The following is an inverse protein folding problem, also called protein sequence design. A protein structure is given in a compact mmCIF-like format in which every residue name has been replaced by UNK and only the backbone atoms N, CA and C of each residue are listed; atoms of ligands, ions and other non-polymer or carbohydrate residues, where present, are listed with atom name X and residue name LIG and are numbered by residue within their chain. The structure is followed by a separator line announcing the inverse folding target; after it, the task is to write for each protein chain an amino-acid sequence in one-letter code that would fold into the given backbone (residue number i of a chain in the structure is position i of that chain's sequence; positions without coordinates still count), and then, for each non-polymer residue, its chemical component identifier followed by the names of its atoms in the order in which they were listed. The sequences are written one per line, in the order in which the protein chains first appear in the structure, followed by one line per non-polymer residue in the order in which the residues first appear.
data_IF_507294370326
#
_entry.id   IF_507294370326
#
_cell.length_a   1.000
_cell.length_b   1.000
_cell.length_c   1.000
_cell.angle_alpha   90.00
_cell.angle_beta   90.00
_cell.angle_gamma   90.00
#
_symmetry.space_group_name_H-M   'P 1'
#
loop_
_entity.id
_entity.type
_entity.pdbx_description
1 polymer ?
#
# COMPACT_ATOMS: atom_id res chain seq x y z
N UNK A 1 3.00 -29.93 60.12
CA UNK A 1 4.32 -29.73 59.73
C UNK A 1 4.87 -30.10 58.57
N UNK A 2 4.62 -29.29 57.82
CA UNK A 2 5.92 -29.50 56.04
C UNK A 2 4.84 -28.22 55.37
N UNK A 3 5.75 -27.68 54.95
CA UNK A 3 4.99 -26.25 54.22
C UNK A 3 5.01 -26.36 52.64
N UNK A 4 3.58 -25.71 52.42
CA UNK A 4 3.40 -25.55 50.69
C UNK A 4 4.81 -24.41 50.11
N UNK A 5 5.67 -25.18 49.01
CA UNK A 5 6.32 -24.59 48.37
C UNK A 5 5.17 -23.93 47.13
N UNK A 6 4.88 -22.49 47.04
CA UNK A 6 4.34 -21.67 45.93
C UNK A 6 5.28 -21.55 44.85
N UNK A 7 5.34 -22.58 43.45
CA UNK A 7 6.37 -21.99 42.63
C UNK A 7 5.92 -20.68 41.87
N UNK A 8 6.34 -19.92 42.22
CA UNK A 8 6.51 -18.44 41.34
C UNK A 8 7.01 -18.86 40.01
N UNK A 9 6.13 -18.68 38.99
CA UNK A 9 6.53 -18.74 37.38
C UNK A 9 7.01 -17.50 37.07
N UNK A 10 8.47 -17.13 37.15
CA UNK A 10 9.47 -15.74 36.75
C UNK A 10 8.88 -15.80 35.04
N UNK A 11 8.14 -14.22 34.67
CA UNK A 11 8.27 -13.85 33.85
C UNK A 11 9.60 -13.74 32.46
N UNK A 12 9.79 -14.27 31.34
CA UNK A 12 10.95 -13.84 30.81
C UNK A 12 11.46 -12.84 30.28
N UNK A 13 12.52 -12.27 30.70
CA UNK A 13 12.86 -11.06 30.57
C UNK A 13 12.73 -10.57 29.43
N UNK A 14 12.47 -9.34 28.99
CA UNK A 14 11.99 -8.98 27.80
C UNK A 14 13.70 -8.05 26.76
N UNK A 15 14.52 -8.54 26.88
CA UNK A 15 15.45 -7.88 26.57
C UNK A 15 16.89 -8.79 25.89
N UNK A 16 16.26 -10.12 25.35
CA UNK A 16 17.08 -10.76 24.04
C UNK A 16 15.71 -11.38 23.03
N UNK A 17 15.94 -10.81 22.17
CA UNK A 17 14.93 -11.32 20.93
C UNK A 17 16.42 -11.73 20.60
N UNK A 18 16.76 -12.95 20.29
CA UNK A 18 17.17 -13.35 19.00
C UNK A 18 16.84 -13.83 17.87
N UNK A 19 17.08 -13.15 17.49
CA UNK A 19 17.02 -13.56 15.17
C UNK A 19 16.70 -15.23 15.34
N UNK A 20 15.90 -15.36 14.83
CA UNK A 20 15.92 -16.54 14.11
C UNK A 20 16.64 -16.96 13.58
N UNK A 21 16.83 -18.21 13.02
CA UNK A 21 18.45 -18.24 12.16
C UNK A 21 17.97 -17.88 10.77
N UNK A 22 18.56 -17.04 9.58
CA UNK A 22 19.00 -17.07 8.59
C UNK A 22 19.37 -18.23 7.76
N UNK A 23 18.48 -19.10 7.63
CA UNK A 23 18.85 -19.69 6.45
C UNK A 23 19.37 -18.98 5.21
N UNK A 24 20.12 -18.94 4.67
CA UNK A 24 20.72 -18.06 4.08
C UNK A 24 20.76 -18.95 3.05
N UNK A 25 20.06 -17.84 1.65
CA UNK A 25 19.82 -18.26 0.48
C UNK A 25 21.38 -18.08 -0.07
N UNK A 26 21.71 -19.04 -1.27
CA UNK A 26 22.87 -19.02 -1.39
C UNK A 26 23.41 -18.21 -2.72
N UNK A 27 24.78 -17.19 -2.52
CA UNK A 27 25.02 -16.51 -2.98
C UNK A 27 26.03 -17.05 -4.07
N UNK A 28 25.09 -17.39 -5.48
CA UNK A 28 26.46 -17.48 -7.12
C UNK A 28 25.61 -16.96 -8.03
N UNK A 29 26.23 -16.30 -8.91
CA UNK A 29 27.47 -15.97 -9.15
C UNK A 29 27.90 -15.01 -9.95
N UNK A 30 29.00 -14.10 -10.81
CA UNK A 30 28.84 -12.60 -10.71
C UNK A 30 28.00 -12.79 -12.64
N UNK A 31 27.24 -11.93 -12.52
CA UNK A 31 26.37 -11.67 -13.83
C UNK A 31 26.43 -10.06 -13.81
N UNK A 32 27.51 -9.45 -14.08
CA UNK A 32 27.65 -8.42 -13.97
C UNK A 32 29.34 -7.93 -14.15
N UNK A 33 29.45 -8.18 -15.60
CA UNK A 33 30.43 -7.42 -16.75
C UNK A 33 30.92 -8.09 -17.59
N UNK A 34 29.98 -7.52 -18.74
CA UNK A 34 30.75 -7.57 -20.49
C UNK A 34 29.37 -6.79 -21.60
N UNK A 35 29.44 -5.19 -21.26
CA UNK A 35 29.25 -4.87 -22.54
C UNK A 35 30.47 -3.97 -23.08
N UNK A 36 30.32 -4.12 -24.15
CA UNK A 36 31.16 -3.81 -25.28
C UNK A 36 32.34 -4.60 -25.37
N UNK A 37 32.64 -5.24 -26.59
CA UNK A 37 33.10 -5.21 -27.59
C UNK A 37 33.44 -6.22 -28.57
N UNK A 38 33.58 -5.66 -29.66
CA UNK A 38 34.08 -6.66 -31.30
C UNK A 38 33.36 -6.32 -32.58
N UNK A 39 32.97 -5.26 -33.17
CA UNK A 39 33.11 -5.23 -34.48
C UNK A 39 34.51 -6.11 -35.13
N UNK A 40 33.99 -7.08 -36.28
CA UNK A 40 35.27 -7.14 -37.34
C UNK A 40 35.76 -8.87 -37.31
N UNK A 41 35.46 -9.25 -38.22
CA UNK A 41 36.60 -9.84 -39.50
C UNK A 41 35.96 -11.21 -39.75
N UNK A 42 36.02 -11.36 -41.14
CA UNK A 42 35.73 -12.60 -41.76
C UNK A 42 37.11 -13.27 -41.90
N UNK A 43 36.87 -14.50 -41.84
CA UNK A 43 37.59 -15.61 -43.31
C UNK A 43 37.15 -17.21 -42.58
N UNK A 44 36.45 -17.77 -43.89
CA UNK A 44 36.28 -18.99 -44.09
C UNK A 44 37.55 -19.73 -43.95
N UNK A 45 36.64 -21.30 -43.87
CA UNK A 45 37.13 -22.90 -44.39
C UNK A 45 36.10 -23.78 -44.74
N UNK A 46 36.28 -24.43 -46.06
CA UNK A 46 35.20 -25.68 -46.33
C UNK A 46 34.62 -26.90 -45.39
N UNK A 47 33.83 -27.12 -45.41
CA UNK A 47 33.73 -28.86 -46.42
C UNK A 47 32.86 -29.71 -45.97
N UNK A 48 32.01 -29.78 -46.88
CA UNK A 48 31.29 -31.34 -47.14
C UNK A 48 30.55 -32.09 -46.12
N UNK A 49 29.23 -32.58 -46.46
CA UNK A 49 28.36 -33.72 -45.44
C UNK A 49 26.91 -33.54 -46.08
N UNK A 50 26.48 -34.29 -47.39
CA UNK A 50 24.87 -34.59 -47.42
C UNK A 50 24.21 -35.31 -46.08
N UNK A 51 23.19 -34.68 -45.77
CA UNK A 51 22.47 -35.25 -44.73
C UNK A 51 20.61 -34.28 -44.44
N UNK A 52 19.73 -35.04 -44.81
CA UNK A 52 18.52 -34.66 -44.79
C UNK A 52 18.08 -33.56 -43.85
N UNK A 53 16.73 -33.13 -44.33
CA UNK A 53 16.33 -31.63 -43.33
C UNK A 53 15.98 -32.31 -42.38
N UNK A 54 16.67 -32.01 -40.92
CA UNK A 54 16.21 -32.47 -39.43
C UNK A 54 15.04 -30.80 -39.55
N UNK A 55 14.01 -31.11 -39.36
CA UNK A 55 13.00 -30.06 -38.76
C UNK A 55 13.63 -30.10 -37.68
N UNK A 56 14.09 -28.92 -37.28
CA UNK A 56 14.97 -28.36 -36.15
C UNK A 56 13.74 -27.89 -35.30
N UNK A 57 13.23 -28.68 -33.74
CA UNK A 57 12.65 -28.37 -33.05
C UNK A 57 13.06 -26.83 -32.82
N UNK A 58 12.35 -25.80 -32.93
CA UNK A 58 12.78 -24.51 -32.45
C UNK A 58 12.78 -24.75 -30.85
N UNK A 59 13.74 -24.46 -30.35
CA UNK A 59 13.69 -24.05 -29.23
C UNK A 59 12.84 -23.41 -28.60
N UNK A 60 11.82 -23.44 -28.39
CA UNK A 60 10.49 -22.33 -27.64
C UNK A 60 11.99 -21.63 -26.49
N UNK A 61 12.71 -20.82 -26.36
CA UNK A 61 13.61 -20.34 -25.90
C UNK A 61 12.75 -19.54 -24.88
N UNK A 62 12.42 -20.72 -23.19
CA UNK A 62 11.70 -20.56 -22.48
C UNK A 62 12.49 -18.94 -22.02
N UNK A 63 11.65 -17.42 -21.98
CA UNK A 63 12.30 -16.24 -21.88
C UNK A 63 12.20 -16.60 -20.59
N UNK A 64 13.59 -16.74 -19.44
CA UNK A 64 13.90 -17.06 -18.36
C UNK A 64 13.39 -15.75 -17.72
N UNK A 65 11.47 -15.71 -17.11
CA UNK A 65 11.54 -14.41 -16.16
C UNK A 65 12.33 -14.15 -14.94
N UNK A 66 12.80 -13.08 -15.68
CA UNK A 66 13.73 -12.56 -14.50
C UNK A 66 13.39 -11.92 -13.27
N UNK A 67 13.56 -13.10 -11.65
CA UNK A 67 12.87 -12.73 -11.10
C UNK A 67 12.92 -11.28 -10.89
N UNK A 68 11.62 -10.58 -9.97
CA UNK A 68 11.63 -9.00 -9.52
C UNK A 68 12.41 -9.66 -8.14
N UNK A 69 13.24 -8.62 -7.50
CA UNK A 69 13.72 -8.24 -6.15
C UNK A 69 13.18 -7.16 -4.93
N UNK A 70 12.75 -7.21 -4.44
CA UNK A 70 12.59 -6.09 -3.16
C UNK A 70 13.59 -5.20 -3.08
N UNK A 71 13.16 -4.26 -2.15
CA UNK A 71 14.73 -3.76 -1.47
C UNK A 71 15.55 -4.53 -0.14
N UNK A 72 14.94 -5.63 -0.28
CA UNK A 72 16.09 -6.37 0.61
C UNK A 72 16.16 -8.00 -0.22
N UNK A 73 16.72 -7.49 -1.42
CA UNK A 73 17.06 -8.54 -2.48
C UNK A 73 16.22 -10.14 -2.33
N UNK A 74 14.59 -10.07 -1.82
CA UNK A 74 14.01 -11.19 -1.50
C UNK A 74 13.06 -11.05 -2.60
N UNK A 75 12.71 -12.12 -3.62
CA UNK A 75 12.00 -12.26 -4.54
C UNK A 75 10.91 -11.59 -4.39
N UNK A 76 10.10 -10.97 -5.14
CA UNK A 76 8.47 -10.07 -4.54
C UNK A 76 7.90 -11.45 -5.16
N UNK A 77 6.71 -11.42 -4.53
CA UNK A 77 5.19 -12.30 -4.99
C UNK A 77 4.74 -11.67 -6.55
N UNK A 78 4.16 -12.49 -7.18
CA UNK A 78 3.93 -12.11 -8.89
C UNK A 78 2.85 -11.19 -8.38
N UNK A 79 1.66 -11.03 -7.55
CA UNK A 79 0.92 -9.60 -7.41
C UNK A 79 0.69 -8.55 -6.80
N UNK A 80 2.36 -8.40 -6.45
CA UNK A 80 2.65 -7.47 -5.47
C UNK A 80 2.78 -5.88 -6.93
N UNK A 81 2.08 -5.30 -6.50
CA UNK A 81 1.77 -4.11 -6.74
C UNK A 81 0.50 -4.12 -7.77
N UNK A 82 -0.04 -5.12 -8.31
CA UNK A 82 -1.12 -5.34 -9.42
C UNK A 82 -2.33 -5.03 -8.54
N UNK A 83 -2.69 -4.85 -7.42
CA UNK A 83 -3.89 -4.84 -6.55
C UNK A 83 -4.31 -3.10 -6.70
N UNK A 84 -2.87 -2.75 -6.28
CA UNK A 84 -3.22 -1.34 -6.25
C UNK A 84 -3.08 -0.34 -7.59
N UNK A 85 -2.73 -1.20 -9.06
CA UNK A 85 -2.35 -0.69 -10.20
C UNK A 85 -3.88 -0.75 -11.05
N UNK A 86 -4.56 -1.83 -10.89
CA UNK A 86 -6.18 -1.96 -10.92
C UNK A 86 -7.36 -1.01 -9.93
N UNK A 87 -6.39 -0.95 -8.76
CA UNK A 87 -7.33 -0.05 -8.25
C UNK A 87 -7.70 1.62 -8.43
N UNK A 88 -5.63 2.15 -9.70
CA UNK A 88 -5.81 3.30 -9.46
C UNK A 88 -6.52 3.93 -10.51
N UNK A 89 -7.15 3.04 -11.54
CA UNK A 89 -8.33 3.46 -12.67
C UNK A 89 -9.59 4.03 -12.01
N UNK A 90 -9.75 2.82 -11.19
CA UNK A 90 -11.14 2.96 -10.70
C UNK A 90 -11.27 4.02 -9.60
N UNK A 91 -10.07 4.02 -9.07
CA UNK A 91 -10.35 5.60 -7.98
C UNK A 91 -10.68 6.38 -8.87
N UNK A 92 -9.71 6.89 -10.04
CA UNK A 92 -10.26 7.89 -10.68
C UNK A 92 -10.86 8.32 -11.05
N UNK A 93 -11.94 7.16 -11.78
CA UNK A 93 -13.21 7.18 -12.42
C UNK A 93 -14.10 7.74 -11.41
N UNK A 94 -13.94 6.76 -10.19
CA UNK A 94 -14.87 7.08 -8.83
C UNK A 94 -14.98 8.57 -8.42
N UNK A 95 -13.73 9.17 -8.26
CA UNK A 95 -13.46 10.62 -8.44
C UNK A 95 -13.91 11.63 -9.31
N UNK A 96 -13.86 11.11 -10.44
CA UNK A 96 -14.62 11.51 -11.96
C UNK A 96 -15.60 12.19 -11.42
N UNK A 97 -16.42 10.59 -11.17
CA UNK A 97 -18.14 10.92 -10.85
C UNK A 97 -18.71 11.82 -9.49
N UNK A 98 -18.15 11.61 -8.83
CA UNK A 98 -18.04 12.23 -7.39
C UNK A 98 -18.09 14.05 -7.56
N UNK A 99 -17.16 14.55 -8.49
CA UNK A 99 -17.10 15.97 -8.58
C UNK A 99 -17.82 16.24 -9.90
N UNK A 100 -18.68 14.95 -10.63
CA UNK A 100 -19.51 15.52 -11.21
C UNK A 100 -20.94 15.82 -10.77
N UNK A 101 -20.93 14.56 -9.92
CA UNK A 101 -23.09 14.94 -9.15
C UNK A 101 -22.42 15.76 -7.70
N UNK A 102 -21.27 16.39 -7.49
CA UNK A 102 -21.14 17.04 -5.95
C UNK A 102 -21.81 18.50 -6.31
N UNK A 103 -22.49 18.91 -5.87
CA UNK A 103 -23.64 20.28 -5.66
C UNK A 103 -22.58 21.46 -4.99
N UNK A 104 -22.86 22.34 -5.73
CA UNK A 104 -21.75 23.65 -5.72
C UNK A 104 -19.86 23.13 -5.46
N UNK A 105 -19.64 24.37 -5.51
CA UNK A 105 -18.06 24.77 -5.96
C UNK A 105 -17.09 24.09 -4.65
N UNK A 106 -17.63 24.18 -3.33
CA UNK A 106 -17.04 23.65 -1.74
C UNK A 106 -16.68 22.06 -2.58
N UNK A 107 -18.21 21.58 -2.44
CA UNK A 107 -17.88 19.96 -2.38
C UNK A 107 -17.32 19.43 -3.37
N UNK A 108 -17.34 20.02 -4.87
CA UNK A 108 -16.45 19.56 -5.83
C UNK A 108 -15.28 19.38 -5.77
N UNK A 109 -14.82 20.59 -5.04
CA UNK A 109 -13.01 20.98 -4.52
C UNK A 109 -12.52 19.71 -3.43
N UNK A 110 -13.65 19.24 -2.84
CA UNK A 110 -13.85 18.44 -1.83
C UNK A 110 -13.48 16.92 -2.43
N UNK A 111 -14.59 16.66 -3.12
CA UNK A 111 -14.21 15.59 -4.08
C UNK A 111 -12.82 15.23 -5.17
N UNK A 112 -12.15 16.58 -5.80
CA UNK A 112 -11.05 16.36 -6.38
C UNK A 112 -9.62 16.42 -5.59
N UNK A 113 -9.63 16.85 -4.14
CA UNK A 113 -9.07 16.59 -3.12
C UNK A 113 -8.66 14.93 -3.09
N UNK A 114 -9.94 14.22 -2.91
CA UNK A 114 -10.09 13.50 -2.47
C UNK A 114 -9.90 12.16 -3.69
N UNK A 115 -10.24 12.93 -4.94
CA UNK A 115 -9.94 11.80 -5.94
C UNK A 115 -8.31 12.16 -6.28
N UNK A 116 -7.55 13.09 -5.94
CA UNK A 116 -6.34 13.35 -6.01
C UNK A 116 -5.51 12.31 -5.05
N UNK A 117 -6.10 12.25 -3.70
CA UNK A 117 -5.07 11.94 -2.37
C UNK A 117 -5.17 10.28 -3.16
N UNK A 118 -6.84 9.79 -3.54
CA UNK A 118 -6.51 8.07 -4.17
C UNK A 118 -5.90 8.15 -4.70
N UNK A 119 -5.19 8.43 -6.27
CA UNK A 119 -4.31 8.32 -7.63
C UNK A 119 -3.06 8.29 -6.82
N UNK A 120 -2.46 9.41 -5.95
CA UNK A 120 -1.19 9.40 -5.15
C UNK A 120 -1.28 8.01 -4.60
N UNK A 121 -2.06 7.63 -3.55
CA UNK A 121 -1.53 6.43 -2.61
C UNK A 121 -1.55 5.31 -3.44
N UNK A 122 -2.61 5.22 -4.67
CA UNK A 122 -2.66 3.83 -5.06
C UNK A 122 -1.33 3.76 -6.46
N UNK A 123 -1.59 5.01 -7.10
CA UNK A 123 -0.67 4.96 -8.71
C UNK A 123 0.68 5.12 -8.08
N UNK A 124 0.86 5.33 -6.61
CA UNK A 124 2.17 5.72 -6.39
C UNK A 124 2.76 4.49 -6.14
N UNK A 125 2.16 3.67 -5.28
CA UNK A 125 1.72 2.39 -4.48
C UNK A 125 2.27 1.25 -5.77
N UNK A 126 1.09 1.47 -7.21
CA UNK A 126 1.65 0.53 -8.00
C UNK A 126 2.90 0.63 -8.71
N UNK A 127 3.25 2.12 -9.05
CA UNK A 127 4.71 2.69 -9.66
C UNK A 127 5.85 1.65 -8.59
N UNK A 128 5.48 2.00 -7.65
CA UNK A 128 6.92 1.83 -6.42
C UNK A 128 7.13 -0.14 -6.65
N UNK A 129 6.05 -0.96 -6.93
CA UNK A 129 6.13 -2.26 -6.52
C UNK A 129 6.92 -2.92 -7.51
N UNK A 130 5.75 -2.31 -9.14
CA UNK A 130 5.96 -3.14 -10.15
C UNK A 130 7.32 -2.65 -11.03
N UNK A 131 7.98 -1.43 -10.73
CA UNK A 131 9.19 -1.18 -11.63
C UNK A 131 10.30 -1.44 -10.45
N UNK A 132 11.49 -1.67 -11.53
CA UNK A 132 12.84 -2.05 -11.20
C UNK A 132 13.34 -1.20 -11.53
N UNK A 133 13.69 -0.18 -10.27
CA UNK A 133 14.15 1.78 -10.78
C UNK A 133 15.57 1.48 -9.68
N UNK A 134 16.38 2.13 -9.89
CA UNK A 134 17.41 2.31 -9.51
C UNK A 134 16.93 2.90 -7.89
N UNK A 135 18.47 2.44 -6.76
CA UNK A 135 18.12 2.86 -5.67
C UNK A 135 17.31 3.92 -4.72
N UNK A 136 17.83 4.64 -5.54
CA UNK A 136 17.52 6.01 -5.19
C UNK A 136 16.38 6.14 -5.43
N UNK A 137 15.76 6.15 -6.37
CA UNK A 137 14.16 6.06 -6.97
C UNK A 137 13.35 5.30 -6.32
N UNK A 138 13.85 4.13 -5.73
CA UNK A 138 13.07 3.46 -5.30
C UNK A 138 12.79 3.99 -3.82
N UNK A 139 13.80 4.20 -3.02
CA UNK A 139 13.68 4.99 -1.72
C UNK A 139 12.67 6.20 -1.78
N UNK A 140 12.97 7.13 -3.00
CA UNK A 140 11.90 8.09 -3.28
C UNK A 140 10.63 7.44 -3.54
N UNK A 141 10.23 6.99 -3.78
CA UNK A 141 9.00 6.26 -4.39
C UNK A 141 8.35 5.71 -2.90
N UNK A 142 9.31 4.51 -1.78
CA UNK A 142 9.10 4.14 -1.30
C UNK A 142 8.35 5.40 0.17
N UNK A 143 9.80 6.12 0.05
CA UNK A 143 8.88 7.37 1.10
C UNK A 143 7.36 8.10 0.59
N UNK A 144 7.12 8.39 -0.68
CA UNK A 144 5.88 8.52 -1.23
C UNK A 144 4.63 7.83 -0.73
N UNK A 145 5.14 6.14 -1.29
CA UNK A 145 4.03 5.29 -0.31
C UNK A 145 3.52 5.64 0.96
N UNK A 146 4.77 5.45 2.19
CA UNK A 146 4.05 5.66 3.12
C UNK A 146 3.86 7.11 3.49
N UNK A 147 3.81 7.99 3.03
CA UNK A 147 3.24 9.28 3.44
C UNK A 147 1.55 9.38 2.24
N UNK A 148 1.30 8.69 1.65
CA UNK A 148 0.69 8.82 0.67
C UNK A 148 -0.58 7.93 1.57
N UNK A 149 -0.58 7.52 2.44
CA UNK A 149 -1.53 7.36 3.56
C UNK A 149 -2.44 8.20 4.65
N UNK A 150 -1.27 9.17 4.94
CA UNK A 150 -2.12 10.25 5.62
C UNK A 150 -2.55 11.60 4.55
N UNK A 151 -2.16 11.17 3.41
CA UNK A 151 -3.12 12.28 1.96
C UNK A 151 -4.30 11.49 2.19
N UNK A 152 -4.19 10.45 1.67
CA UNK A 152 -5.41 9.18 1.63
C UNK A 152 -6.64 9.79 2.90
N UNK A 153 -6.15 9.28 4.13
CA UNK A 153 -6.71 9.88 5.04
C UNK A 153 -7.58 11.66 5.36
N UNK A 154 -6.77 12.22 5.09
CA UNK A 154 -6.88 13.69 5.24
C UNK A 154 -8.04 14.15 3.72
N UNK A 155 -7.89 13.52 2.29
CA UNK A 155 -8.13 13.35 1.38
C UNK A 155 -10.03 13.03 1.74
N UNK A 156 -10.49 11.76 2.44
CA UNK A 156 -11.33 10.78 2.77
C UNK A 156 -12.38 11.85 3.23
N UNK A 157 -11.28 12.52 4.65
CA UNK A 157 -12.49 13.40 5.64
C UNK A 157 -12.45 14.63 4.67
N UNK A 158 -12.17 14.92 3.72
CA UNK A 158 -12.59 15.86 2.85
C UNK A 158 -13.70 16.35 3.17
N UNK A 159 -14.18 15.47 1.66
CA UNK A 159 -15.91 15.73 1.16
C UNK A 159 -16.72 14.91 2.11
N UNK A 160 -16.63 13.93 3.20
CA UNK A 160 -17.16 13.36 3.76
C UNK A 160 -18.29 14.21 4.90
N UNK A 161 -16.61 15.06 5.74
CA UNK A 161 -17.07 16.32 6.32
C UNK A 161 -18.23 17.49 5.92
N UNK A 162 -18.40 17.07 4.70
CA UNK A 162 -19.71 18.03 4.10
C UNK A 162 -21.23 17.58 4.71
N UNK A 163 -21.03 15.94 5.24
CA UNK A 163 -22.24 15.78 5.88
C UNK A 163 -22.18 16.37 7.48
N UNK A 164 -21.60 16.95 7.92
CA UNK A 164 -21.71 18.37 9.43
C UNK A 164 -21.97 19.57 8.54
N UNK A 165 -22.10 20.19 9.77
CA UNK A 165 -22.03 21.90 9.96
C UNK A 165 -21.14 21.96 9.19
N UNK A 166 -21.09 23.56 9.16
CA UNK A 166 -19.70 24.91 9.08
C UNK A 166 -18.68 24.49 10.00
N UNK A 167 -19.39 24.23 11.86
CA UNK A 167 -18.06 24.28 12.21
C UNK A 167 -17.49 22.68 12.10
N UNK A 168 -18.06 21.86 12.36
CA UNK A 168 -17.42 20.41 12.76
C UNK A 168 -16.67 20.46 11.40
N UNK A 169 -17.51 20.35 10.49
CA UNK A 169 -16.64 20.14 8.91
C UNK A 169 -15.02 21.17 9.12
N UNK A 170 -15.11 21.94 9.46
CA UNK A 170 -13.92 23.04 10.02
C UNK A 170 -13.02 22.45 10.81
N UNK A 171 -13.78 21.96 12.06
CA UNK A 171 -12.63 21.37 13.02
C UNK A 171 -11.55 20.09 12.72
N UNK A 172 -12.38 19.25 11.75
CA UNK A 172 -12.34 17.96 11.49
C UNK A 172 -10.93 18.28 9.99
N UNK A 173 -11.68 19.28 9.24
CA UNK A 173 -10.50 19.49 8.12
C UNK A 173 -9.05 20.25 8.63
N UNK A 174 -9.50 21.09 9.62
CA UNK A 174 -7.92 21.32 10.17
C UNK A 174 -7.11 20.61 11.31
N UNK A 175 -8.33 20.05 12.22
CA UNK A 175 -7.78 19.18 12.73
C UNK A 175 -6.65 18.04 11.63
N UNK A 176 -7.30 17.38 10.66
CA UNK A 176 -6.86 16.07 9.97
C UNK A 176 -5.51 16.46 8.91
N UNK A 177 -5.87 17.45 8.85
CA UNK A 177 -4.73 18.50 7.37
C UNK A 177 -3.46 18.60 8.53
N UNK A 178 -3.70 19.67 9.40
CA UNK A 178 -2.67 19.82 10.48
C UNK A 178 -1.63 18.62 10.75
N UNK A 179 -2.05 18.09 11.39
CA UNK A 179 -1.67 17.01 12.08
C UNK A 179 -1.19 15.81 10.74
N UNK A 180 -1.67 15.99 9.22
CA UNK A 180 -0.75 15.22 8.14
C UNK A 180 0.19 15.78 7.97
N UNK A 181 0.13 16.90 8.01
CA UNK A 181 1.43 17.78 7.73
C UNK A 181 1.96 18.01 8.47
N UNK A 182 2.22 17.61 9.90
CA UNK A 182 3.04 17.51 10.67
C UNK A 182 4.17 16.38 10.83
N UNK A 183 3.08 14.96 10.46
CA UNK A 183 3.32 13.90 10.46
C UNK A 183 4.28 13.78 9.02
N UNK A 184 3.59 14.68 7.90
CA UNK A 184 4.51 14.39 6.88
C UNK A 184 5.92 15.19 6.30
N UNK A 185 5.98 15.95 7.71
CA UNK A 185 7.04 16.67 8.10
C UNK A 185 8.31 15.86 9.22
N UNK A 186 7.65 15.09 9.91
CA UNK A 186 8.66 14.14 10.60
C UNK A 186 8.76 13.22 9.83
N UNK A 187 8.19 12.90 8.47
CA UNK A 187 8.35 12.29 7.68
C UNK A 187 9.66 12.01 6.84
N UNK A 188 9.70 13.36 6.40
CA UNK A 188 10.56 13.95 5.42
C UNK A 188 12.17 14.35 6.33
N UNK A 189 12.33 14.57 7.93
CA UNK A 189 13.16 14.80 8.45
C UNK A 189 13.78 14.04 9.43
N UNK A 190 12.50 12.64 9.71
CA UNK A 190 12.99 11.44 10.47
C UNK A 190 13.59 10.35 9.51
N UNK A 191 14.36 10.14 8.69
CA UNK A 191 14.35 9.51 7.87
C UNK A 191 14.55 8.01 8.02
N UNK A 192 15.36 7.99 9.46
CA UNK A 192 16.31 6.46 10.10
C UNK A 192 14.65 5.78 10.64
N UNK A 193 13.29 6.56 10.70
CA UNK A 193 12.31 6.27 12.00
C UNK A 193 12.23 4.67 11.71
N UNK A 194 11.54 3.89 12.83
CA UNK A 194 11.06 2.06 12.68
C UNK A 194 9.95 2.03 12.40
N UNK A 195 9.88 1.07 11.64
CA UNK A 195 8.62 0.79 10.49
C UNK A 195 7.49 0.66 11.31
N UNK A 196 7.64 -0.18 12.95
CA UNK A 196 6.48 -0.14 13.94
C UNK A 196 5.87 1.30 14.08
N UNK A 197 6.75 2.37 14.28
CA UNK A 197 6.27 3.49 14.54
C UNK A 197 5.36 4.11 13.56
N UNK A 198 5.65 4.28 12.31
CA UNK A 198 4.96 4.93 11.17
C UNK A 198 3.50 3.97 11.03
N UNK A 199 3.37 2.40 11.32
CA UNK A 199 2.28 1.82 11.21
C UNK A 199 1.77 2.20 12.73
N UNK A 200 1.78 2.38 13.85
CA UNK A 200 0.90 3.08 15.00
C UNK A 200 0.57 3.93 14.56
N UNK A 201 1.69 4.93 13.84
CA UNK A 201 0.58 6.15 13.72
C UNK A 201 -0.52 6.65 12.84
N UNK A 202 -0.18 6.00 11.54
CA UNK A 202 -1.61 5.74 11.16
C UNK A 202 -2.53 5.17 11.55
N UNK A 203 -2.55 3.62 12.35
CA UNK A 203 -3.88 3.94 12.94
C UNK A 203 -4.19 4.79 13.73
N UNK A 204 -3.16 5.11 14.88
CA UNK A 204 -3.84 6.14 15.30
C UNK A 204 -4.95 7.38 14.59
N UNK A 205 -4.08 7.40 13.72
CA UNK A 205 -4.91 8.96 12.71
C UNK A 205 -6.27 8.15 12.22
N UNK A 206 -6.36 7.16 11.58
CA UNK A 206 -7.44 6.74 11.48
C UNK A 206 -8.42 6.12 12.12
N UNK A 207 -8.40 6.07 13.58
CA UNK A 207 -9.12 5.61 14.73
C UNK A 207 -9.36 7.00 15.25
N UNK A 208 -8.71 8.10 14.90
CA UNK A 208 -9.01 9.29 14.92
C UNK A 208 -10.44 9.89 15.10
N UNK A 209 -10.89 9.33 13.60
CA UNK A 209 -12.59 9.13 13.31
C UNK A 209 -13.56 9.05 13.69
N UNK A 210 -13.34 7.97 14.91
CA UNK A 210 -14.35 7.54 16.02
C UNK A 210 -14.54 8.60 16.67
N UNK A 211 -13.99 9.54 16.70
CA UNK A 211 -14.57 10.80 17.98
C UNK A 211 -15.51 11.72 17.46
N UNK A 212 -15.73 11.28 15.80
CA UNK A 212 -17.01 11.73 15.20
C UNK A 212 -18.09 10.91 14.49
N UNK A 213 -18.38 9.97 15.10
CA UNK A 213 -18.55 9.02 14.52
C UNK A 213 -20.57 9.17 14.91
N UNK A 214 -20.52 10.06 16.44
CA UNK A 214 -21.76 10.41 16.71
C UNK A 214 -22.47 11.32 15.97
N UNK A 215 -21.76 12.43 15.46
CA UNK A 215 -22.06 13.50 14.62
C UNK A 215 -22.70 13.18 13.12
N UNK A 216 -21.69 12.15 12.90
CA UNK A 216 -21.96 11.38 11.58
C UNK A 216 -23.45 10.59 11.21
N UNK A 217 -23.48 9.67 12.59
CA UNK A 217 -24.81 9.42 12.91
C UNK A 217 -26.03 10.17 12.99
N UNK A 218 -26.00 11.15 14.01
CA UNK A 218 -26.99 12.29 13.73
C UNK A 218 -27.39 12.84 12.66
N UNK A 219 -26.64 13.05 11.96
CA UNK A 219 -26.29 13.81 10.65
C UNK A 219 -27.64 13.51 9.81
N UNK A 220 -28.24 14.12 9.26
CA UNK A 220 -29.42 14.08 8.29
C UNK A 220 -28.73 13.46 6.64
N UNK A 221 -27.35 14.28 6.28
CA UNK A 221 -26.61 13.72 5.37
C UNK A 221 -26.05 12.57 5.36
N UNK A 222 -25.22 12.04 6.54
CA UNK A 222 -24.62 10.65 6.48
C UNK A 222 -26.14 9.90 7.14
N UNK A 223 -26.32 9.62 8.62
CA UNK A 223 -26.98 8.77 8.95
C UNK A 223 -26.44 7.41 9.30
N UNK A 224 -26.98 6.28 9.74
CA UNK A 224 -26.18 5.10 10.21
C UNK A 224 -25.48 4.55 8.98
N UNK A 225 -26.20 4.27 7.81
CA UNK A 225 -25.61 3.70 6.72
C UNK A 225 -23.71 4.13 6.65
N UNK A 226 -23.78 5.53 6.62
CA UNK A 226 -22.11 6.45 6.19
C UNK A 226 -21.46 6.01 7.36
N UNK A 227 -22.24 5.63 8.61
CA UNK A 227 -21.31 5.32 10.03
C UNK A 227 -21.15 3.92 9.78
N UNK A 228 -21.58 3.40 10.08
CA UNK A 228 -21.34 1.31 9.25
C UNK A 228 -20.29 1.00 8.35
N UNK A 229 -20.10 1.80 6.99
CA UNK A 229 -19.44 1.96 6.17
C UNK A 229 -18.10 2.38 6.84
N UNK A 230 -18.14 3.47 7.57
CA UNK A 230 -16.64 4.23 8.19
C UNK A 230 -15.87 3.54 8.68
N UNK A 231 -16.74 2.29 10.07
CA UNK A 231 -16.29 1.31 10.72
C UNK A 231 -15.70 0.03 9.38
N UNK A 232 -16.75 -0.04 8.83
CA UNK A 232 -15.92 -1.49 8.07
C UNK A 232 -15.17 -0.87 7.46
N UNK A 233 -14.95 0.46 6.60
CA UNK A 233 -13.73 0.86 6.00
C UNK A 233 -12.73 0.99 6.82
N UNK A 234 -12.46 0.99 8.18
CA UNK A 234 -11.36 1.30 9.25
C UNK A 234 -10.98 0.08 9.72
N UNK A 235 -11.99 -0.90 9.58
CA UNK A 235 -11.85 -2.32 9.97
C UNK A 235 -10.95 -3.14 9.19
N UNK A 236 -11.18 -2.72 7.71
CA UNK A 236 -10.76 -3.29 6.78
C UNK A 236 -9.37 -2.52 6.83
N UNK A 237 -8.83 -1.46 6.91
CA UNK A 237 -7.47 -0.89 7.07
C UNK A 237 -6.89 -1.24 7.71
N UNK A 238 -7.47 -1.71 9.59
CA UNK A 238 -6.89 -1.98 10.70
C UNK A 238 -6.40 -3.54 10.64
N UNK A 239 -7.02 -4.31 9.77
CA UNK A 239 -7.21 -6.21 9.46
C UNK A 239 -5.90 -6.36 8.65
N UNK A 240 -5.97 -5.13 7.28
CA UNK A 240 -4.67 -5.28 6.55
C UNK A 240 -2.89 -5.10 7.16
N UNK A 241 -3.89 -4.00 8.11
CA UNK A 241 -2.02 -3.12 8.91
C UNK A 241 -1.64 -4.46 10.05
N UNK A 242 -2.78 -5.19 10.70
CA UNK A 242 -2.41 -6.21 11.43
C UNK A 242 -1.83 -7.38 10.51
N UNK A 243 -2.01 -7.54 9.18
CA UNK A 243 -1.57 -8.47 8.65
C UNK A 243 -0.03 -7.80 8.43
N UNK A 244 0.11 -6.82 7.53
CA UNK A 244 1.36 -6.15 7.52
C UNK A 244 1.93 -6.37 8.29
N UNK A 245 2.14 -6.27 9.52
CA UNK A 245 2.99 -5.99 11.13
C UNK A 245 3.44 -7.53 11.40
N UNK A 246 2.21 -8.21 11.64
CA UNK A 246 2.72 -9.41 11.80
C UNK A 246 3.45 -10.51 10.66
N UNK A 247 3.26 -10.08 9.53
CA UNK A 247 3.98 -10.76 8.30
C UNK A 247 3.07 -12.10 8.12
N UNK A 248 1.73 -11.90 8.45
CA UNK A 248 1.00 -13.25 8.70
C UNK A 248 -0.14 -13.26 8.48
N UNK A 249 -1.35 -13.84 7.70
CA UNK A 249 -0.75 -15.11 6.80
C UNK A 249 -0.24 -14.96 5.70
N UNK A 250 0.32 -16.04 5.52
CA UNK A 250 1.09 -15.64 4.14
C UNK A 250 1.22 -16.95 3.31
N UNK A 251 0.14 -17.32 2.73
CA UNK A 251 -0.69 -17.95 2.33
C UNK A 251 -0.29 -18.46 1.15
N UNK A 252 0.45 -17.62 -0.06
CA UNK A 252 1.25 -18.46 -0.87
C UNK A 252 2.16 -17.40 -1.52
N UNK A 253 3.95 -17.24 -0.40
CA UNK A 253 4.37 -16.63 -0.88
C UNK A 253 4.82 -16.80 -2.03
N UNK A 254 5.38 -16.65 -3.23
CA UNK A 254 5.28 -17.07 -4.39
C UNK A 254 4.58 -15.74 -5.51
N UNK A 255 2.98 -15.82 -4.86
CA UNK A 255 2.24 -15.22 -5.80
C UNK A 255 1.48 -14.55 -5.13
N UNK A 256 0.65 -14.77 -3.78
CA UNK A 256 0.44 -13.48 -3.04
C UNK A 256 0.17 -13.81 -1.74
N UNK A 257 1.17 -13.00 -0.77
CA UNK A 257 1.64 -13.12 0.60
C UNK A 257 0.95 -12.02 1.52
N UNK A 258 1.12 -11.90 2.98
CA UNK A 258 1.04 -11.12 3.81
C UNK A 258 0.90 -9.13 3.04
N UNK A 259 1.49 -9.10 2.37
CA UNK A 259 1.42 -7.72 1.50
C UNK A 259 0.58 -7.49 0.70
N UNK A 260 0.11 -8.50 -0.08
CA UNK A 260 -0.99 -8.60 -0.68
C UNK A 260 -2.05 -8.05 -0.24
N UNK A 261 -2.36 -9.15 0.99
CA UNK A 261 -3.49 -9.24 2.03
C UNK A 261 -3.70 -8.05 2.47
N UNK A 262 -2.93 -7.26 3.04
CA UNK A 262 -2.86 -5.64 3.43
C UNK A 262 -3.13 -4.59 1.86
N UNK A 263 -2.77 -4.89 0.80
CA UNK A 263 -3.22 -4.18 -0.40
C UNK A 263 -4.84 -4.46 -0.54
N UNK A 264 -5.28 -5.45 -0.34
CA UNK A 264 -6.84 -5.88 -0.26
C UNK A 264 -7.29 -5.22 0.85
N UNK A 265 -6.91 -4.91 2.37
CA UNK A 265 -7.60 -4.88 2.77
C UNK A 265 -7.98 -3.22 2.69
N UNK A 266 -6.55 -2.42 2.58
CA UNK A 266 -7.03 -0.79 1.98
C UNK A 266 -7.41 -0.64 0.86
N UNK A 267 -7.74 -1.68 -0.02
CA UNK A 267 -8.84 -1.29 -1.39
C UNK A 267 -9.85 -1.31 -0.80
N UNK A 268 -10.48 -2.60 0.12
CA UNK A 268 -11.66 -3.07 0.21
C UNK A 268 -11.64 -1.85 1.49
N UNK A 269 -10.98 -1.37 2.25
CA UNK A 269 -11.67 0.07 3.25
C UNK A 269 -11.98 1.10 2.38
N UNK A 270 -11.22 1.18 1.14
CA UNK A 270 -11.43 2.92 0.44
C UNK A 270 -12.33 2.17 -0.10
N UNK A 271 -12.99 1.24 -0.45
CA UNK A 271 -13.89 1.12 -1.37
C UNK A 271 -15.28 1.40 -0.57
N UNK A 272 -15.22 1.08 0.89
CA UNK A 272 -16.21 1.15 2.09
C UNK A 272 -16.17 2.64 1.89
N UNK A 273 -15.23 3.95 2.25
CA UNK A 273 -15.02 4.78 2.00
C UNK A 273 -15.77 5.94 1.31
N UNK A 274 -15.58 5.43 -0.44
CA UNK A 274 -16.14 5.99 -1.53
C UNK A 274 -17.28 5.87 -1.33
N UNK A 275 -18.08 4.62 -1.24
CA UNK A 275 -19.11 4.22 -0.89
C UNK A 275 -20.07 5.91 -0.11
N UNK A 276 -19.37 5.79 1.21
CA UNK A 276 -19.92 6.48 2.05
C UNK A 276 -20.32 7.66 1.78
N UNK A 277 -19.01 8.29 0.88
CA UNK A 277 -18.86 9.77 0.11
C UNK A 277 -19.92 9.47 -0.85
N UNK A 278 -20.17 8.60 -1.83
CA UNK A 278 -21.38 8.98 -2.66
C UNK A 278 -22.75 9.26 -1.84
N UNK A 279 -22.83 8.46 -1.09
CA UNK A 279 -24.40 8.18 0.13
C UNK A 279 -24.25 9.96 0.15
N UNK A 280 -23.10 10.38 1.08
CA UNK A 280 -23.12 12.25 1.09
C UNK A 280 -23.50 12.45 0.02
N UNK A 281 -22.83 12.48 -0.81
CA UNK A 281 -22.82 13.63 -2.15
C UNK A 281 -24.34 13.31 -2.50
N UNK A 282 -25.23 12.46 -2.92
CA UNK A 282 -26.45 12.12 -3.49
C UNK A 282 -27.12 12.48 -2.47
N UNK A 283 -27.42 12.35 -1.05
CA UNK A 283 -28.27 13.22 -0.45
C UNK A 283 -27.97 14.27 -0.21
N UNK A 284 -26.62 15.23 -0.81
CA UNK A 284 -26.46 16.57 -0.76
C UNK A 284 -27.30 17.39 -2.08
N UNK A 285 -27.13 16.69 -3.15
CA UNK A 285 -27.21 16.95 -4.34
C UNK A 285 -29.14 17.34 -4.86
#
# INVERSE_FOLDING_TARGET
MVERSQGRRALPDARHWSEPDHEAYPKDSGVGKQANAREGSNRAANATGSGAPRIAGSPIAAIARKVRLDVHGRPKPLMRGWIHAAATPLAMASGIVLICIAPGTGLKWACAVFMLSSIALFGNSALYHLGDWSPRVTDVLRRLDHVNIFLLIAGTYTPVSFALDHFWRKVILFGIWSATLVVMFIHVVWISAPRWLYTSVYVIFGVAGVAFLDLFWRSAAAGPAVVWLLIAGGLCYIAGAIVYALRMPDPWPRTFGFHEIFHCGTVAGYACHVVAIYLVTCHLM
#
